data_IF_051365989462
#
_entry.id   IF_051365989462
#
_cell.length_a   1.000
_cell.length_b   1.000
_cell.length_c   1.000
_cell.angle_alpha   90.00
_cell.angle_beta   90.00
_cell.angle_gamma   90.00
#
_symmetry.space_group_name_H-M   'P 1'
#
loop_
_entity.id
_entity.type
_entity.pdbx_description
1 polymer ?
#
# COMPACT_ATOMS: atom_id res chain seq x y z
N UNK A 1 -16.24 1.42 -3.47
CA UNK A 1 -14.50 0.75 -3.42
C UNK A 1 -13.70 2.51 -3.81
N UNK A 2 -12.85 3.25 -3.33
CA UNK A 2 -12.15 4.07 -3.46
C UNK A 2 -12.32 4.85 -4.52
N UNK A 3 -12.74 5.49 -4.92
CA UNK A 3 -12.50 6.19 -6.92
C UNK A 3 -11.48 7.27 -6.60
N UNK A 4 -10.18 7.22 -5.29
CA UNK A 4 -9.35 7.95 -6.07
C UNK A 4 -7.97 7.56 -6.52
N UNK A 5 -7.87 8.67 -7.42
CA UNK A 5 -7.12 8.85 -8.53
C UNK A 5 -5.39 8.85 -8.29
N UNK A 6 -4.65 8.25 -8.93
CA UNK A 6 -3.16 8.72 -9.06
C UNK A 6 -2.82 9.65 -8.76
N UNK A 7 -1.81 10.39 -7.90
CA UNK A 7 -1.31 11.47 -7.89
C UNK A 7 -0.02 11.65 -8.92
N UNK A 8 0.58 12.71 -8.76
CA UNK A 8 1.71 13.12 -9.85
C UNK A 8 2.71 12.07 -8.91
N UNK A 9 2.98 11.66 -7.71
CA UNK A 9 4.47 11.03 -7.54
C UNK A 9 3.65 10.00 -8.08
N UNK A 10 2.83 8.95 -8.02
CA UNK A 10 2.51 7.80 -8.46
C UNK A 10 2.52 7.95 -9.67
N UNK A 11 2.21 8.59 -10.67
CA UNK A 11 3.00 8.58 -11.74
C UNK A 11 4.04 9.15 -12.65
N UNK A 12 5.19 9.92 -11.80
CA UNK A 12 6.35 9.86 -11.44
C UNK A 12 7.13 8.87 -11.31
N UNK A 13 6.64 8.31 -10.35
CA UNK A 13 7.46 6.72 -9.46
C UNK A 13 7.25 5.69 -10.56
N UNK A 14 6.18 5.49 -11.33
CA UNK A 14 5.84 4.76 -12.62
C UNK A 14 7.33 5.10 -13.40
N UNK A 15 7.25 5.91 -14.27
CA UNK A 15 7.90 6.68 -15.39
C UNK A 15 9.54 6.64 -15.00
N UNK A 16 10.04 6.69 -13.67
CA UNK A 16 11.34 6.05 -13.01
C UNK A 16 11.46 4.63 -13.28
N UNK A 17 10.63 4.04 -12.94
CA UNK A 17 10.66 2.57 -13.18
C UNK A 17 10.43 2.20 -14.68
N UNK A 18 9.38 2.80 -15.26
CA UNK A 18 10.25 2.44 -17.02
C UNK A 18 11.33 2.65 -17.00
N UNK A 19 11.93 4.21 -17.00
CA UNK A 19 13.69 4.14 -17.27
C UNK A 19 14.75 3.56 -16.71
N UNK A 20 14.26 2.45 -14.86
CA UNK A 20 14.92 2.01 -14.78
C UNK A 20 15.65 2.56 -13.46
N UNK A 21 15.41 3.66 -13.29
CA UNK A 21 15.68 4.77 -11.95
C UNK A 21 15.48 4.37 -11.09
N UNK A 22 14.08 3.68 -10.80
CA UNK A 22 13.66 3.19 -9.53
C UNK A 22 13.49 1.55 -9.92
N UNK A 23 14.26 0.91 -8.94
CA UNK A 23 14.07 -0.78 -9.69
C UNK A 23 13.02 -1.19 -9.00
N UNK A 24 12.60 -0.83 -7.72
CA UNK A 24 11.49 -1.42 -6.96
C UNK A 24 10.78 -0.22 -5.88
N UNK A 25 9.28 -0.62 -5.96
CA UNK A 25 8.48 0.25 -5.35
C UNK A 25 8.01 -0.29 -3.83
N UNK A 26 8.19 -0.31 -2.61
CA UNK A 26 7.56 -1.03 -1.48
C UNK A 26 6.80 0.02 -1.10
N UNK A 27 5.50 -0.50 -0.85
CA UNK A 27 4.45 0.13 -0.39
C UNK A 27 3.61 -0.04 0.75
N UNK A 28 4.08 0.49 1.86
CA UNK A 28 2.92 0.63 3.43
C UNK A 28 1.47 0.75 2.85
N UNK A 29 1.07 1.49 2.26
CA UNK A 29 -0.56 1.52 1.56
C UNK A 29 -0.97 0.22 0.87
N UNK A 30 -2.25 0.25 1.38
CA UNK A 30 -3.58 -0.96 0.87
C UNK A 30 -3.97 -0.48 -0.32
N UNK A 31 -4.49 0.94 -0.96
CA UNK A 31 -5.01 1.62 -1.61
C UNK A 31 -5.05 1.40 -2.87
N UNK A 32 -3.74 0.48 -3.44
CA UNK A 32 -3.65 -0.02 -4.86
C UNK A 32 -2.90 1.35 -5.95
N UNK A 33 -3.10 2.42 -5.47
CA UNK A 33 -2.70 3.71 -6.24
C UNK A 33 -1.32 3.77 -7.65
N UNK A 34 -0.35 2.57 -6.57
CA UNK A 34 0.88 2.73 -7.41
C UNK A 34 0.78 1.51 -8.70
N UNK A 35 -0.53 -0.02 -8.08
CA UNK A 35 -0.68 -0.59 -9.26
C UNK A 35 -1.49 0.57 -10.39
N UNK A 36 -2.26 0.99 -10.01
CA UNK A 36 -3.34 1.83 -10.84
C UNK A 36 -2.42 2.85 -11.38
N UNK A 37 -1.64 3.18 -11.24
CA UNK A 37 -0.28 4.25 -11.90
C UNK A 37 -0.02 3.64 -12.97
N UNK A 38 0.18 2.09 -12.87
CA UNK A 38 0.42 1.35 -13.90
C UNK A 38 2.35 0.79 -13.53
N UNK A 39 2.72 1.14 -12.39
CA UNK A 39 3.86 0.58 -11.56
C UNK A 39 3.96 -0.98 -11.82
N UNK A 40 5.04 -1.51 -11.97
CA UNK A 40 4.80 -3.24 -12.13
C UNK A 40 5.71 -3.61 -10.98
N UNK A 41 7.12 -3.36 -10.56
CA UNK A 41 7.34 -3.58 -9.45
C UNK A 41 7.13 -3.42 -8.48
N UNK A 42 5.93 -3.72 -8.06
CA UNK A 42 5.28 -3.35 -6.55
C UNK A 42 5.28 -3.98 -5.46
N UNK A 43 5.98 -3.90 -4.04
CA UNK A 43 5.56 -4.69 -3.25
C UNK A 43 4.73 -4.09 -2.13
N UNK A 44 3.45 -4.81 -1.96
CA UNK A 44 2.56 -4.44 -0.75
C UNK A 44 3.18 -4.95 0.38
N UNK A 45 3.43 -4.26 1.24
CA UNK A 45 4.23 -4.68 2.58
C UNK A 45 3.03 -4.63 2.95
N UNK A 46 2.24 -4.23 3.65
CA UNK A 46 0.84 -4.59 4.05
C UNK A 46 -0.60 -5.51 3.44
N UNK A 47 -0.20 -6.13 2.06
CA UNK A 47 -1.13 -6.19 1.19
C UNK A 47 -2.07 -4.87 0.92
N UNK A 48 -3.49 -5.62 0.13
CA UNK A 48 -3.93 -4.62 -0.51
C UNK A 48 -5.63 -4.91 -0.27
N UNK A 49 -6.33 -3.67 -0.55
CA UNK A 49 -7.68 -3.80 0.32
C UNK A 49 -8.64 -4.22 -1.06
N UNK A 50 -7.69 -4.59 -2.48
CA UNK A 50 -8.60 -5.29 -3.47
C UNK A 50 -8.46 -6.73 -3.61
N UNK A 51 -8.05 -7.40 -2.36
CA UNK A 51 -8.64 -8.93 -2.29
C UNK A 51 -8.82 -9.18 -1.32
N UNK A 52 -9.53 -10.54 -1.27
CA UNK A 52 -9.79 -11.03 0.06
C UNK A 52 -9.21 -12.80 -0.15
N UNK A 53 -8.48 -13.06 1.21
CA UNK A 53 -7.97 -14.43 1.48
C UNK A 53 -8.51 -15.09 2.27
N UNK A 54 -8.82 -16.39 2.28
CA UNK A 54 -9.03 -17.35 2.78
C UNK A 54 -7.97 -17.39 3.88
N UNK A 55 -8.38 -17.92 5.05
CA UNK A 55 -7.59 -17.95 6.31
C UNK A 55 -7.09 -19.84 6.58
N UNK A 56 -7.57 -20.38 6.25
CA UNK A 56 -7.50 -22.09 5.81
C UNK A 56 -7.24 -22.47 4.57
N UNK A 57 -7.22 -21.94 3.41
CA UNK A 57 -6.39 -22.13 2.37
C UNK A 57 -6.18 -21.39 1.49
N UNK A 58 -5.96 -21.33 0.48
CA UNK A 58 -4.77 -20.42 -0.47
C UNK A 58 -5.22 -19.52 -1.36
N UNK A 59 -6.92 -19.85 -1.72
CA UNK A 59 -7.78 -19.17 -2.33
C UNK A 59 -7.39 -17.92 -2.20
N UNK A 60 -7.60 -16.87 -3.07
CA UNK A 60 -7.69 -15.15 -3.00
C UNK A 60 -8.16 -14.83 -4.19
N UNK A 61 -9.11 -14.04 -3.85
CA UNK A 61 -10.97 -13.60 -4.30
C UNK A 61 -10.49 -12.07 -5.16
N UNK A 62 -10.79 -11.61 -5.73
CA UNK A 62 -11.41 -10.22 -5.91
C UNK A 62 -11.94 -9.55 -5.01
N UNK A 63 -11.88 -8.56 -4.58
CA UNK A 63 -13.10 -7.66 -3.86
C UNK A 63 -13.83 -7.08 -4.33
N UNK A 64 -14.06 -7.02 -5.45
CA UNK A 64 -15.31 -6.91 -6.27
C UNK A 64 -16.05 -7.46 -6.74
N UNK A 65 -15.48 -8.79 -7.15
CA UNK A 65 -16.71 -10.15 -7.13
C UNK A 65 -17.05 -10.18 -5.36
N UNK A 66 -16.11 -10.48 -4.15
CA UNK A 66 -17.00 -11.08 -3.39
C UNK A 66 -17.60 -9.79 -2.74
N UNK A 67 -17.89 -8.34 -3.07
CA UNK A 67 -18.78 -7.78 -2.73
C UNK A 67 -20.04 -7.88 -3.56
N UNK A 68 -20.26 -8.64 -4.70
CA UNK A 68 -21.35 -9.20 -4.92
C UNK A 68 -21.64 -10.28 -4.27
N UNK A 69 -20.73 -10.75 -3.57
CA UNK A 69 -21.08 -12.32 -3.25
C UNK A 69 -22.03 -11.38 -1.57
N UNK A 70 -21.22 -10.87 -0.90
CA UNK A 70 -21.86 -10.03 0.28
C UNK A 70 -23.27 -8.99 0.19
N UNK A 71 -23.26 -8.28 -0.77
CA UNK A 71 -24.84 -7.65 -1.21
C UNK A 71 -25.87 -9.00 -1.64
N UNK A 72 -25.66 -9.98 -2.05
CA UNK A 72 -26.77 -10.75 -2.29
C UNK A 72 -26.80 -11.46 -0.90
N UNK A 73 -25.80 -11.62 0.06
CA UNK A 73 -26.15 -12.80 1.16
C UNK A 73 -27.06 -11.73 2.54
N UNK A 74 -26.65 -9.94 2.29
CA UNK A 74 -26.74 -9.37 3.40
C UNK A 74 -28.09 -8.09 2.29
N UNK A 75 -29.15 -8.40 2.02
CA UNK A 75 -30.01 -7.44 0.75
C UNK A 75 -30.44 -6.47 1.75
N UNK A 76 -30.36 -6.66 3.00
CA UNK A 76 -30.96 -5.59 3.82
C UNK A 76 -29.81 -4.09 4.55
N UNK A 77 -28.84 -4.52 4.33
CA UNK A 77 -27.84 -3.85 4.42
C UNK A 77 -27.29 -2.61 3.46
N UNK A 78 -28.04 -1.61 3.98
CA UNK A 78 -27.88 -0.38 3.18
C UNK A 78 -26.79 0.37 3.26
N UNK A 79 -25.27 0.35 2.34
CA UNK A 79 -24.28 0.87 3.20
C UNK A 79 -24.33 2.41 2.90
N UNK A 80 -24.61 2.77 4.35
CA UNK A 80 -24.37 4.25 4.39
C UNK A 80 -23.21 4.75 4.43
N UNK A 81 -23.37 5.65 3.38
CA UNK A 81 -22.18 5.82 3.09
C UNK A 81 -20.84 7.33 3.92
N UNK A 82 -21.00 7.29 5.60
CA UNK A 82 -20.60 8.23 6.47
C UNK A 82 -19.34 7.88 6.25
N UNK A 83 -18.43 8.86 6.13
CA UNK A 83 -16.97 8.67 6.92
C UNK A 83 -16.49 7.57 6.65
N UNK A 84 -15.75 7.00 5.69
CA UNK A 84 -14.92 6.05 5.42
C UNK A 84 -13.55 6.43 6.48
N UNK A 85 -13.04 5.65 7.38
CA UNK A 85 -11.73 5.84 8.13
C UNK A 85 -10.80 5.25 7.21
N UNK A 86 -9.45 5.62 7.01
CA UNK A 86 -7.98 5.65 6.50
C UNK A 86 -7.60 4.14 6.16
N UNK A 87 -8.60 3.04 6.93
CA UNK A 87 -8.78 1.52 6.62
C UNK A 87 -9.95 0.91 6.01
N UNK A 88 -10.76 1.81 5.69
CA UNK A 88 -12.04 1.29 5.15
C UNK A 88 -12.93 1.43 5.93
N UNK A 89 -12.98 1.23 7.40
CA UNK A 89 -13.93 0.91 8.07
C UNK A 89 -15.19 2.24 8.44
N UNK A 90 -16.55 2.16 8.70
CA UNK A 90 -18.04 2.44 8.72
C UNK A 90 -18.37 2.20 9.84
N UNK A 91 -18.83 3.42 10.89
CA UNK A 91 -19.81 2.87 12.08
C UNK A 91 -21.11 2.48 12.03
N UNK A 92 -21.02 1.26 11.99
CA UNK A 92 -22.67 0.42 11.66
C UNK A 92 -23.25 0.45 13.28
N UNK A 93 -24.46 0.11 12.78
CA UNK A 93 -25.70 0.40 14.58
C UNK A 93 -25.18 -1.22 15.11
N UNK A 94 -25.73 -1.46 16.16
CA UNK A 94 -25.67 -3.02 16.50
C UNK A 94 -26.72 -3.99 15.94
N UNK A 95 -27.55 -3.08 15.42
CA UNK A 95 -28.62 -4.01 14.68
C UNK A 95 -28.46 -4.90 13.23
N UNK A 96 -27.58 -3.73 12.40
CA UNK A 96 -26.86 -3.71 11.28
C UNK A 96 -25.97 -4.73 11.05
N UNK A 97 -25.46 -4.84 12.75
CA UNK A 97 -24.03 -6.15 12.73
C UNK A 97 -24.99 -7.73 12.95
N UNK A 98 -25.77 -7.46 13.97
CA UNK A 98 -26.11 -8.84 14.66
C UNK A 98 -27.19 -9.64 13.08
N UNK A 99 -27.39 -9.10 11.81
CA UNK A 99 -28.04 -9.51 11.36
C UNK A 99 -26.77 -9.63 9.69
N UNK A 100 -25.81 -9.36 10.07
CA UNK A 100 -24.91 -9.22 9.09
C UNK A 100 -24.07 -10.73 9.14
N UNK A 101 -24.48 -11.29 7.42
CA UNK A 101 -24.17 -12.62 7.33
C UNK A 101 -23.27 -12.79 6.65
N UNK A 102 -21.74 -13.03 6.92
CA UNK A 102 -20.22 -13.36 6.52
C UNK A 102 -19.92 -14.65 5.61
N UNK A 103 -20.16 -14.94 3.79
CA UNK A 103 -20.10 -15.91 3.15
C UNK A 103 -18.45 -16.46 4.15
N UNK A 104 -18.87 -17.57 3.43
CA UNK A 104 -17.54 -18.14 3.83
C UNK A 104 -16.87 -18.53 2.69
N UNK A 105 -15.38 -19.29 2.87
CA UNK A 105 -15.12 -19.82 1.80
C UNK A 105 -15.61 -21.07 0.58
N UNK A 106 -15.88 -20.80 -0.33
CA UNK A 106 -16.47 -21.40 -1.74
C UNK A 106 -15.55 -22.93 -1.94
N UNK A 107 -14.53 -22.42 -0.96
CA UNK A 107 -12.98 -24.14 -1.77
C UNK A 107 -13.17 -24.80 -0.24
N UNK A 108 -12.90 -24.49 0.54
CA UNK A 108 -13.02 -25.02 1.98
C UNK A 108 -14.07 -24.81 3.18
N UNK A 109 -14.82 -23.44 3.35
CA UNK A 109 -16.00 -23.22 3.85
C UNK A 109 -15.23 -22.47 5.05
N UNK A 110 -13.92 -22.07 5.26
CA UNK A 110 -12.98 -21.56 6.20
C UNK A 110 -13.54 -19.55 5.49
N UNK A 111 -12.72 -19.07 6.96
CA UNK A 111 -12.86 -17.61 7.14
C UNK A 111 -12.39 -16.85 5.79
N UNK A 112 -13.10 -15.86 4.93
CA UNK A 112 -12.50 -15.41 4.99
C UNK A 112 -12.04 -13.85 5.16
N UNK A 113 -10.95 -13.43 4.83
CA UNK A 113 -10.69 -12.07 5.52
C UNK A 113 -9.86 -11.19 4.51
N UNK A 114 -9.85 -9.48 4.24
CA UNK A 114 -9.28 -8.45 3.46
C UNK A 114 -7.55 -9.17 3.85
N UNK A 115 -7.28 -9.13 2.50
CA UNK A 115 -5.66 -9.47 2.18
C UNK A 115 -4.93 -8.49 2.87
N UNK A 116 -5.17 -8.01 3.61
CA UNK A 116 -4.21 -6.97 4.44
C UNK A 116 -3.82 -7.17 5.72
N UNK A 117 -2.59 -7.08 6.36
CA UNK A 117 -1.75 -6.65 7.27
C UNK A 117 -2.82 -5.98 8.46
N UNK A 118 -3.35 -6.69 9.74
CA UNK A 118 -3.55 -5.65 10.63
C UNK A 118 -2.74 -5.50 11.34
N UNK A 119 -2.94 -4.53 12.21
CA UNK A 119 -2.39 -4.43 13.31
C UNK A 119 -1.95 -5.69 14.63
N UNK A 120 -0.81 -6.00 14.73
CA UNK A 120 -0.72 -7.41 15.26
C UNK A 120 -0.62 -8.28 14.53
N UNK A 121 -0.58 -8.39 13.19
CA UNK A 121 -0.41 -9.28 12.75
C UNK A 121 0.77 -9.30 11.65
N UNK A 122 1.92 -10.76 11.44
CA UNK A 122 2.75 -10.59 10.65
C UNK A 122 2.82 -10.08 9.32
N UNK A 123 3.82 -9.88 8.97
CA UNK A 123 3.79 -9.64 7.33
C UNK A 123 4.23 -10.93 6.46
N UNK A 124 4.02 -11.35 5.46
CA UNK A 124 3.99 -12.83 4.87
C UNK A 124 5.44 -13.02 5.05
N UNK A 125 6.32 -14.16 5.17
CA UNK A 125 7.93 -14.27 4.92
C UNK A 125 8.31 -14.22 3.46
N UNK A 126 7.33 -14.58 2.59
CA UNK A 126 7.85 -14.06 1.27
C UNK A 126 7.66 -13.06 1.02
N UNK A 127 6.84 -12.12 1.60
CA UNK A 127 6.76 -10.34 1.04
C UNK A 127 8.03 -10.08 2.06
N UNK A 128 8.65 -10.50 3.00
CA UNK A 128 9.56 -10.24 3.75
C UNK A 128 11.23 -10.43 3.13
N UNK A 129 10.99 -11.62 2.30
CA UNK A 129 12.04 -11.99 2.17
C UNK A 129 12.21 -11.08 0.67
N UNK A 130 11.06 -10.85 -0.26
CA UNK A 130 10.83 -10.17 -1.51
C UNK A 130 11.73 -8.81 -1.47
N UNK A 131 10.73 -8.04 -0.22
CA UNK A 131 11.65 -6.56 0.28
C UNK A 131 13.34 -6.93 0.20
N UNK A 132 13.81 -8.03 1.20
CA UNK A 132 15.21 -8.16 1.23
C UNK A 132 16.45 -8.14 0.06
N UNK A 133 15.39 -9.19 -0.36
CA UNK A 133 16.35 -9.66 -1.80
C UNK A 133 16.45 -7.73 -2.78
N UNK A 134 15.22 -7.00 -3.23
CA UNK A 134 15.46 -5.54 -3.66
C UNK A 134 16.32 -4.88 -2.84
N UNK A 135 16.29 -4.95 -1.66
CA UNK A 135 16.73 -3.57 -1.15
C UNK A 135 18.45 -4.16 -1.19
N UNK A 136 18.53 -5.00 -1.06
CA UNK A 136 20.15 -5.76 -1.04
C UNK A 136 20.42 -5.07 -2.68
N UNK A 137 19.51 -5.74 -3.51
CA UNK A 137 20.51 -5.22 -5.00
C UNK A 137 20.38 -3.97 -5.65
N UNK A 138 19.53 -3.03 -4.63
CA UNK A 138 19.35 -1.69 -4.64
C UNK A 138 20.88 -1.03 -4.23
N UNK A 139 20.60 0.43 -5.04
CA UNK A 139 22.15 1.20 -4.76
C UNK A 139 21.72 2.28 -4.19
N UNK A 140 20.51 2.61 -3.61
CA UNK A 140 20.03 3.33 -1.89
C UNK A 140 18.64 3.42 -2.07
N UNK A 141 18.35 4.04 -0.70
CA UNK A 141 16.92 3.84 -0.38
C UNK A 141 16.03 5.47 -0.17
N UNK A 142 15.17 5.43 -0.97
CA UNK A 142 14.59 6.67 -0.94
C UNK A 142 12.86 6.69 -0.28
N UNK A 143 12.70 7.10 0.95
CA UNK A 143 11.78 7.45 1.62
C UNK A 143 10.67 8.30 1.10
N UNK A 144 9.41 8.30 1.29
CA UNK A 144 8.51 9.05 0.76
C UNK A 144 7.24 9.03 1.80
N UNK A 145 7.04 10.00 2.25
CA UNK A 145 5.63 10.21 2.88
C UNK A 145 5.25 9.18 4.19
N UNK A 146 6.03 9.04 4.72
CA UNK A 146 6.31 7.81 5.90
C UNK A 146 7.01 8.22 7.29
N UNK A 147 6.27 8.08 8.14
CA UNK A 147 6.53 8.60 9.69
C UNK A 147 7.42 7.23 9.84
N UNK A 148 7.45 6.33 9.53
CA UNK A 148 8.07 5.20 10.07
C UNK A 148 8.02 4.47 11.09
N UNK A 149 7.06 5.01 11.74
CA UNK A 149 6.37 4.34 13.30
C UNK A 149 6.38 3.05 13.79
N UNK A 150 5.45 2.61 12.48
CA UNK A 150 5.33 1.26 12.36
C UNK A 150 6.86 0.49 12.19
N UNK A 151 6.76 -0.56 13.24
CA UNK A 151 8.43 -1.30 12.95
C UNK A 151 8.54 -1.95 11.50
N UNK A 152 7.91 -3.05 11.03
CA UNK A 152 7.78 -3.44 9.53
C UNK A 152 7.74 -2.31 8.61
N UNK A 153 7.75 -1.00 8.27
CA UNK A 153 8.44 -0.33 7.71
C UNK A 153 9.41 0.59 8.62
N UNK A 154 9.97 0.41 9.09
CA UNK A 154 11.23 0.51 9.95
C UNK A 154 12.75 -0.19 9.62
N UNK A 155 12.43 -1.38 9.54
CA UNK A 155 12.99 -2.84 9.32
C UNK A 155 13.91 -2.73 8.15
N UNK A 156 13.40 -1.94 6.89
CA UNK A 156 13.38 -1.70 5.86
C UNK A 156 14.70 -0.82 5.92
N UNK A 157 14.96 0.10 6.49
CA UNK A 157 15.75 1.17 7.07
C UNK A 157 16.69 0.62 7.71
N UNK A 158 16.68 -0.18 8.61
CA UNK A 158 17.58 -0.92 9.42
C UNK A 158 18.53 -1.54 8.43
N UNK A 159 17.70 -2.51 7.70
CA UNK A 159 18.18 -3.42 6.51
C UNK A 159 19.49 -2.35 5.51
N UNK A 160 18.80 -1.40 5.28
CA UNK A 160 19.72 -0.67 4.83
C UNK A 160 20.92 0.13 5.19
N UNK A 161 20.60 0.23 6.24
CA UNK A 161 21.87 0.56 6.93
C UNK A 161 22.83 -0.12 7.18
N UNK A 162 22.36 -1.42 7.82
CA UNK A 162 23.98 -2.69 7.72
C UNK A 162 23.64 -3.32 6.63
N UNK A 163 23.43 -2.91 5.32
CA UNK A 163 23.79 -3.39 4.18
C UNK A 163 24.88 -1.51 2.97
N UNK A 164 25.28 -0.89 4.21
CA UNK A 164 25.34 0.64 3.54
C UNK A 164 25.11 1.40 2.63
N UNK A 165 23.78 1.12 2.58
CA UNK A 165 22.85 1.53 1.41
C UNK A 165 22.77 3.67 1.76
N UNK A 166 23.34 4.44 0.70
CA UNK A 166 22.62 5.49 0.85
C UNK A 166 20.96 5.75 1.19
N UNK A 167 20.40 6.58 2.25
CA UNK A 167 18.58 6.82 2.36
C UNK A 167 18.46 8.06 2.36
N UNK A 168 17.63 8.25 1.39
CA UNK A 168 17.33 9.39 1.57
C UNK A 168 15.51 9.60 1.42
N UNK A 169 15.39 10.86 2.58
CA UNK A 169 13.85 10.53 2.91
C UNK A 169 13.08 12.02 2.59
N UNK A 170 11.46 11.93 1.93
CA UNK A 170 11.08 13.04 1.74
C UNK A 170 9.92 13.41 2.53
N UNK A 171 9.84 13.40 3.70
CA UNK A 171 8.33 13.84 4.27
C UNK A 171 8.24 15.12 5.30
N UNK A 172 7.49 15.65 5.32
CA UNK A 172 6.88 17.14 5.84
C UNK A 172 7.22 16.98 7.38
N UNK A 173 7.09 15.45 7.98
CA UNK A 173 7.46 15.81 9.49
C UNK A 173 8.83 14.66 9.63
N UNK A 174 8.98 14.61 11.14
CA UNK A 174 9.75 14.19 11.26
C UNK A 174 9.41 12.32 11.38
N UNK A 175 10.50 11.50 10.89
CA UNK A 175 10.34 9.80 11.10
C UNK A 175 11.09 9.37 11.73
N UNK A 176 11.04 8.28 12.49
CA UNK A 176 11.66 7.44 13.07
C UNK A 176 13.44 7.35 12.67
N UNK A 177 13.70 7.58 11.16
CA UNK A 177 14.57 7.38 10.43
C UNK A 177 15.72 8.54 10.16
N UNK A 178 15.21 9.46 11.07
CA UNK A 178 15.84 10.52 10.37
C UNK A 178 17.40 10.42 11.02
N UNK A 179 17.93 9.90 11.98
CA UNK A 179 19.43 9.90 12.36
C UNK A 179 20.11 9.30 11.40
N UNK A 180 19.24 8.22 10.77
CA UNK A 180 19.49 7.56 9.69
C UNK A 180 19.59 7.77 8.29
N UNK A 181 19.51 9.10 7.73
CA UNK A 181 19.43 9.65 6.75
C UNK A 181 20.70 10.46 6.45
N UNK A 182 21.14 10.00 4.95
CA UNK A 182 21.80 10.88 4.27
C UNK A 182 21.93 12.12 4.26
N UNK A 183 20.01 12.25 3.74
CA UNK A 183 19.55 13.56 3.22
C UNK A 183 17.56 13.20 3.55
N UNK A 184 17.47 14.57 3.92
CA UNK A 184 16.30 14.65 4.77
C UNK A 184 15.54 16.02 3.90
N UNK A 185 14.57 16.18 3.33
CA UNK A 185 13.74 17.28 2.88
C UNK A 185 12.36 16.78 3.22
N UNK A 186 11.99 18.39 4.28
CA UNK A 186 10.90 18.04 4.87
C UNK A 186 9.84 19.18 4.31
N UNK A 187 9.63 18.89 3.26
CA UNK A 187 8.37 19.32 1.49
C UNK A 187 7.30 17.63 1.95
N UNK A 188 6.36 18.28 1.26
CA UNK A 188 5.97 17.31 0.17
C UNK A 188 6.34 16.73 -0.87
N UNK A 189 5.86 15.46 -0.74
CA UNK A 189 6.69 14.92 -2.15
C UNK A 189 6.32 15.16 -3.43
N UNK A 190 5.19 15.74 -3.75
CA UNK A 190 5.40 16.18 -5.06
C UNK A 190 5.26 17.66 -5.49
N UNK A 191 5.77 17.96 -4.35
CA UNK A 191 6.56 19.90 -4.59
C UNK A 191 7.46 19.55 -4.39
N UNK A 192 9.13 18.93 -3.82
CA UNK A 192 10.08 18.41 -4.18
C UNK A 192 10.21 17.81 -5.87
N UNK A 193 9.90 16.85 -5.86
CA UNK A 193 9.69 16.35 -7.49
C UNK A 193 9.51 16.87 -8.85
N UNK A 194 8.45 18.05 -8.33
CA UNK A 194 8.29 19.43 -9.12
C UNK A 194 9.63 20.13 -9.68
N UNK A 195 10.31 20.01 -8.79
CA UNK A 195 11.29 20.82 -8.64
C UNK A 195 12.93 20.05 -9.43
N UNK A 196 12.78 18.38 -8.91
CA UNK A 196 13.92 17.84 -9.25
C UNK A 196 13.23 16.89 -10.95
N UNK A 197 12.08 17.16 -11.45
CA UNK A 197 11.61 16.71 -12.71
C UNK A 197 11.13 17.79 -13.04
N UNK A 198 11.80 19.06 -13.74
CA UNK A 198 10.28 20.11 -14.16
C UNK A 198 10.16 19.50 -15.33
N UNK A 199 10.38 18.94 -16.33
CA UNK A 199 10.01 18.32 -17.46
C UNK A 199 9.00 17.65 -17.31
N UNK A 200 8.53 17.01 -15.88
CA UNK A 200 7.92 15.99 -15.81
C UNK A 200 5.84 16.40 -16.74
N UNK A 201 5.63 17.68 -15.92
CA UNK A 201 4.27 18.43 -16.44
C UNK A 201 4.40 18.35 -17.70
N UNK A 202 5.31 18.60 -18.63
CA UNK A 202 5.15 18.57 -19.50
C UNK A 202 4.69 17.02 -20.41
N UNK A 203 4.88 15.59 -19.62
CA UNK A 203 4.17 14.79 -20.41
C UNK A 203 3.00 13.93 -20.07
N UNK A 204 2.37 14.57 -18.95
CA UNK A 204 0.77 14.10 -18.59
C UNK A 204 -0.29 14.54 -19.73
N UNK A 205 -0.05 15.30 -20.64
CA UNK A 205 -0.98 15.45 -21.51
C UNK A 205 -1.10 15.03 -23.10
N UNK A 206 -0.62 13.66 -22.67
CA UNK A 206 -0.72 13.16 -24.06
C UNK A 206 -2.07 11.94 -23.60
N UNK A 207 -2.90 12.13 -24.41
CA UNK A 207 -3.77 10.93 -25.13
C UNK A 207 -4.55 10.13 -23.88
#
# INVERSE_FOLDING_TARGET
>A
FSNVQPNGTHRLLKQLEDQKIVSCIVTQNVDGLHTKAGSKNVIELHGTAFRVMCLNCDVKINRYDFQQVLDTANPSVTAVSRAIRPDGDVELSEEQIEDFVLPACSNCGGILKPDIVFFGDNVPRTVVESVRRNVDEADGLLVLGTSLTTFSGYRIILQAVEANKPIAIVNIGETRADSHANIKVESRCGEVFAKLFPDFHLSSNIS
#
